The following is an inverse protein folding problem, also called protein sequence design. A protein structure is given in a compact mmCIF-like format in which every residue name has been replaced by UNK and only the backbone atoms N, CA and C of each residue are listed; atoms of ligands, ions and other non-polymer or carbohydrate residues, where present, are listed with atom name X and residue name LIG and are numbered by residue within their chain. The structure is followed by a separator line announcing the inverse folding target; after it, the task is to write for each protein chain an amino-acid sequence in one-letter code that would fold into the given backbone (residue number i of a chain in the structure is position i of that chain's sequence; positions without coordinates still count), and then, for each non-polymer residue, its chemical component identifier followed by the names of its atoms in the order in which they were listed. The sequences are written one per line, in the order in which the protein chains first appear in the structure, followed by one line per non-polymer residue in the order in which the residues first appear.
data_IF_785943855818
#
_entry.id   IF_785943855818
#
_cell.length_a   1.000
_cell.length_b   1.000
_cell.length_c   1.000
_cell.angle_alpha   90.00
_cell.angle_beta   90.00
_cell.angle_gamma   90.00
#
_symmetry.space_group_name_H-M   'P 1'
#
loop_
_entity.id
_entity.type
_entity.pdbx_description
1 polymer ?
#
# COMPACT_ATOMS: atom_id res chain seq x y z
N UNK A 1 -21.61 10.16 0.05
CA UNK A 1 -20.06 9.49 0.77
C UNK A 1 -19.78 8.47 2.08
N UNK A 2 -20.92 8.19 2.50
CA UNK A 2 -20.70 6.55 3.55
C UNK A 2 -19.79 5.52 2.58
N UNK A 3 -20.36 4.96 1.22
CA UNK A 3 -20.27 4.25 0.75
C UNK A 3 -18.23 3.59 0.35
N UNK A 4 -18.26 5.06 0.26
CA UNK A 4 -16.44 4.62 0.02
C UNK A 4 -15.47 4.99 1.07
N UNK A 5 -15.97 5.36 2.06
CA UNK A 5 -15.38 5.63 3.47
C UNK A 5 -15.13 3.97 3.82
N UNK A 6 -16.46 2.96 3.85
CA UNK A 6 -16.65 2.11 4.20
C UNK A 6 -15.78 1.28 3.73
N UNK A 7 -15.61 1.28 2.43
CA UNK A 7 -14.76 0.63 1.36
C UNK A 7 -13.57 0.91 1.60
N UNK A 8 -13.07 1.87 1.49
CA UNK A 8 -11.76 2.64 2.74
C UNK A 8 -10.90 1.50 3.56
N UNK A 9 -11.95 1.62 4.70
CA UNK A 9 -11.87 1.25 6.05
C UNK A 9 -11.82 -0.32 5.99
N UNK A 10 -12.74 -0.69 4.79
CA UNK A 10 -12.27 -2.51 5.18
C UNK A 10 -11.11 -2.53 4.20
N UNK A 11 -10.36 -2.12 3.23
CA UNK A 11 -8.85 -2.34 2.50
C UNK A 11 -8.19 -2.26 3.32
N UNK A 12 -8.15 -1.08 4.34
CA UNK A 12 -7.03 -0.84 5.56
C UNK A 12 -7.24 -2.01 6.66
N UNK A 13 -8.79 -2.45 6.84
CA UNK A 13 -8.24 -3.52 7.58
C UNK A 13 -7.85 -4.93 7.21
N UNK A 14 -8.52 -5.01 5.95
CA UNK A 14 -7.46 -6.23 4.99
C UNK A 14 -6.03 -6.33 4.85
N UNK A 15 -5.49 -5.26 4.89
CA UNK A 15 -4.32 -4.98 4.38
C UNK A 15 -3.22 -4.78 6.07
N UNK A 16 -4.38 -4.26 7.24
CA UNK A 16 -3.54 -4.57 8.63
C UNK A 16 -3.76 -6.26 8.83
N UNK A 17 -4.15 -6.96 8.41
CA UNK A 17 -5.02 -8.01 9.03
C UNK A 17 -3.54 -9.25 7.85
N UNK A 18 -3.56 -8.57 7.11
CA UNK A 18 -2.13 -9.63 5.72
C UNK A 18 -0.96 -8.79 5.60
N UNK A 19 0.07 -9.38 5.98
CA UNK A 19 1.47 -9.10 5.61
C UNK A 19 2.19 -8.71 4.65
N UNK A 20 1.57 -9.57 3.51
CA UNK A 20 1.48 -9.63 2.09
C UNK A 20 1.32 -8.14 1.17
N UNK A 21 0.12 -7.99 1.92
CA UNK A 21 -0.38 -6.62 1.59
C UNK A 21 0.37 -5.49 1.75
N UNK A 22 0.77 -4.45 1.04
CA UNK A 22 1.55 -3.60 1.46
C UNK A 22 0.79 -2.35 0.56
N UNK A 23 0.43 -1.54 1.78
CA UNK A 23 -0.16 -0.05 1.38
C UNK A 23 0.78 1.31 0.79
N UNK A 24 -0.17 1.50 -0.03
CA UNK A 24 1.21 3.21 -0.82
C UNK A 24 -0.20 4.05 -0.82
N UNK A 25 0.01 5.32 0.01
CA UNK A 25 -0.52 6.25 0.09
C UNK A 25 -0.85 7.12 -1.15
N UNK A 26 -1.70 6.85 -2.20
CA UNK A 26 -2.25 7.61 -3.10
C UNK A 26 -2.62 9.14 -3.35
N UNK A 27 -2.68 9.92 -1.79
CA UNK A 27 -2.81 11.02 -1.64
C UNK A 27 -1.61 12.27 -2.37
N UNK A 28 -0.66 11.75 -2.14
CA UNK A 28 0.62 12.23 -2.83
C UNK A 28 0.59 12.60 -4.15
N UNK A 29 1.28 13.39 -4.29
CA UNK A 29 1.62 13.71 -5.99
C UNK A 29 2.06 12.65 -6.60
N UNK A 30 2.08 12.58 -8.07
CA UNK A 30 2.03 11.18 -8.81
C UNK A 30 3.68 11.37 -8.59
N UNK A 31 4.53 11.39 -8.21
CA UNK A 31 6.28 11.16 -8.60
C UNK A 31 6.38 10.69 -7.08
N UNK A 32 5.77 11.37 -6.34
CA UNK A 32 6.00 10.40 -4.80
C UNK A 32 5.91 9.07 -4.88
N UNK A 33 4.16 9.27 -5.31
CA UNK A 33 3.03 7.41 -5.67
C UNK A 33 4.09 6.51 -6.64
N UNK A 34 4.43 7.39 -7.15
CA UNK A 34 5.83 6.25 -8.21
C UNK A 34 6.79 5.52 -7.37
N UNK A 35 7.30 6.44 -6.89
CA UNK A 35 8.48 6.32 -6.02
C UNK A 35 8.57 5.44 -4.50
N UNK A 36 7.22 5.61 -4.22
CA UNK A 36 7.06 4.51 -2.89
C UNK A 36 6.36 3.30 -3.48
N UNK A 37 6.22 3.05 -4.54
CA UNK A 37 5.95 1.98 -5.64
C UNK A 37 6.72 1.21 -5.51
N UNK A 38 8.18 1.86 -6.05
CA UNK A 38 9.33 0.95 -6.55
C UNK A 38 10.31 0.87 -5.33
N UNK A 39 9.34 1.95 -4.31
CA UNK A 39 10.65 1.31 -3.17
C UNK A 39 9.98 0.12 -2.62
N UNK A 40 8.77 0.20 -2.25
CA UNK A 40 8.15 -0.84 -1.89
C UNK A 40 8.41 -2.10 -2.30
N UNK A 41 8.19 -2.12 -3.72
CA UNK A 41 8.51 -3.69 -4.41
C UNK A 41 10.39 -4.04 -4.48
N UNK A 42 11.08 -3.03 -4.80
CA UNK A 42 12.47 -3.07 -4.06
C UNK A 42 12.84 -3.53 -2.41
N UNK A 43 12.59 -3.04 -1.70
CA UNK A 43 12.50 -3.60 -0.51
C UNK A 43 11.75 -5.23 -0.28
N UNK A 44 10.66 -5.64 -0.85
CA UNK A 44 10.15 -6.81 -1.15
C UNK A 44 11.18 -7.82 -1.70
N UNK A 45 11.64 -7.44 -2.87
CA UNK A 45 12.76 -8.11 -3.50
C UNK A 45 14.19 -8.60 -2.59
N UNK A 46 14.34 -7.59 -1.73
CA UNK A 46 15.73 -7.81 -0.67
C UNK A 46 14.86 -8.57 -0.26
N UNK A 47 14.20 -8.73 0.70
CA UNK A 47 13.68 -9.56 1.36
C UNK A 47 13.76 -11.24 1.26
N UNK A 48 13.23 -11.61 -0.08
CA UNK A 48 13.07 -12.88 -0.71
C UNK A 48 14.29 -13.23 -0.73
N UNK A 49 15.29 -12.03 -0.63
CA UNK A 49 16.76 -12.81 -1.16
C UNK A 49 17.47 -12.98 0.11
N UNK A 50 17.44 -12.49 1.18
CA UNK A 50 17.56 -12.79 2.51
C UNK A 50 17.56 -14.45 3.10
#
# INVERSE_FOLDING_TARGET
MNFFNRTRARYLELAAADPSIRTVDATQPLDAVARDIRATIAQWMAEQAA
#
